data_IF_436259345280
#
_entry.id   IF_436259345280
#
_cell.length_a   1.000
_cell.length_b   1.000
_cell.length_c   1.000
_cell.angle_alpha   90.00
_cell.angle_beta   90.00
_cell.angle_gamma   90.00
#
_symmetry.space_group_name_H-M   'P 1'
#
loop_
_entity.id
_entity.type
_entity.pdbx_description
1 polymer ?
#
# COMPACT_ATOMS: atom_id res chain seq x y z
N UNK A 1 -18.57 28.06 -17.32
CA UNK A 1 -17.26 27.37 -16.67
C UNK A 1 -16.65 27.52 -15.50
N UNK A 2 -16.58 28.89 -14.59
CA UNK A 2 -16.81 29.07 -13.30
C UNK A 2 -17.27 28.31 -12.61
N UNK A 3 -18.31 27.74 -12.42
CA UNK A 3 -19.32 27.11 -11.58
C UNK A 3 -18.43 25.30 -11.65
N UNK A 4 -18.15 24.77 -12.84
CA UNK A 4 -17.28 23.66 -12.92
C UNK A 4 -15.97 23.92 -12.21
N UNK A 5 -15.24 24.95 -12.07
CA UNK A 5 -14.05 25.21 -11.56
C UNK A 5 -14.63 24.95 -10.32
N UNK A 6 -15.33 25.80 -9.60
CA UNK A 6 -15.75 25.65 -7.80
C UNK A 6 -15.95 23.98 -7.68
N UNK A 7 -16.52 23.52 -8.30
CA UNK A 7 -16.60 22.13 -7.79
C UNK A 7 -16.04 21.04 -7.46
N UNK A 8 -14.51 21.32 -8.87
CA UNK A 8 -13.39 20.36 -8.95
C UNK A 8 -12.73 21.08 -7.44
N UNK A 9 -12.95 22.43 -7.22
CA UNK A 9 -11.78 23.35 -6.19
C UNK A 9 -12.69 22.37 -5.15
N UNK A 10 -14.00 21.97 -4.52
CA UNK A 10 -14.45 21.27 -3.74
C UNK A 10 -13.46 20.04 -3.43
N UNK A 11 -13.85 19.49 -5.25
CA UNK A 11 -13.42 17.69 -5.09
C UNK A 11 -12.30 17.86 -4.25
N UNK A 12 -11.16 18.82 -4.85
CA UNK A 12 -9.44 18.84 -4.29
C UNK A 12 -9.59 19.37 -3.24
N UNK A 13 -10.15 19.67 -2.17
CA UNK A 13 -9.90 20.27 -0.70
C UNK A 13 -10.57 19.08 0.04
N UNK A 14 -11.55 18.37 -0.67
CA UNK A 14 -12.24 17.00 0.22
C UNK A 14 -11.19 15.66 -0.24
N UNK A 15 -10.22 15.93 -1.03
CA UNK A 15 -9.18 15.12 -1.35
C UNK A 15 -9.73 14.13 -2.43
N UNK A 16 -10.62 14.21 -3.00
CA UNK A 16 -11.60 13.35 -3.58
C UNK A 16 -11.01 13.55 -5.74
N UNK A 17 -10.14 14.85 -5.70
CA UNK A 17 -9.72 15.22 -7.31
C UNK A 17 -8.20 15.52 -7.00
N UNK A 18 -7.81 14.67 -7.97
CA UNK A 18 -6.24 15.24 -8.11
C UNK A 18 -5.67 16.49 -8.69
N UNK A 19 -5.07 17.41 -7.77
CA UNK A 19 -4.45 18.43 -8.31
C UNK A 19 -4.25 19.13 -9.90
N UNK A 20 -4.17 18.28 -10.72
CA UNK A 20 -3.60 18.34 -11.78
C UNK A 20 -4.26 19.77 -12.99
N UNK A 21 -2.96 20.49 -13.16
CA UNK A 21 -3.58 21.75 -13.73
C UNK A 21 -4.41 22.78 -12.88
N UNK A 22 -5.29 22.30 -12.16
CA UNK A 22 -5.93 22.97 -10.93
C UNK A 22 -5.32 24.26 -10.15
N UNK A 23 -4.07 24.17 -9.77
CA UNK A 23 -2.93 25.09 -8.99
C UNK A 23 -2.76 26.00 -9.95
N UNK A 24 -2.55 25.88 -11.37
CA UNK A 24 -2.41 26.80 -11.94
C UNK A 24 -3.29 27.78 -12.39
N UNK A 25 -4.52 27.32 -12.28
CA UNK A 25 -5.73 28.06 -12.46
C UNK A 25 -6.16 28.92 -11.30
N UNK A 26 -6.08 27.70 -9.74
CA UNK A 26 -6.35 29.01 -9.03
C UNK A 26 -5.08 30.48 -8.81
N UNK A 27 -3.79 30.00 -9.11
CA UNK A 27 -3.01 31.15 -9.28
C UNK A 27 -2.90 32.25 -10.15
N UNK A 28 -4.11 32.07 -11.14
CA UNK A 28 -4.47 32.97 -12.26
C UNK A 28 -5.79 34.02 -11.63
N UNK A 29 -6.42 32.83 -11.20
CA UNK A 29 -7.66 33.45 -11.11
C UNK A 29 -8.15 33.94 -9.41
N UNK A 30 -8.22 35.18 -9.28
CA UNK A 30 -8.58 36.01 -8.09
C UNK A 30 -10.01 35.45 -7.52
N UNK A 31 -10.92 35.20 -8.18
CA UNK A 31 -12.17 34.54 -7.93
C UNK A 31 -12.53 33.11 -7.22
N UNK A 32 -10.85 32.55 -7.64
CA UNK A 32 -10.87 31.02 -7.49
C UNK A 32 -10.64 30.75 -6.36
N UNK A 33 -9.17 31.85 -5.86
CA UNK A 33 -8.41 32.21 -5.08
C UNK A 33 -9.60 32.94 -3.48
N UNK A 34 -10.07 33.93 -3.61
CA UNK A 34 -11.53 33.87 -3.06
C UNK A 34 -12.16 32.52 -2.45
N UNK A 35 -12.70 32.12 -3.03
CA UNK A 35 -13.39 31.01 -3.05
C UNK A 35 -12.90 29.86 -1.86
N UNK A 36 -11.45 29.51 -2.61
CA UNK A 36 -10.50 28.59 -1.52
C UNK A 36 -10.48 28.75 -0.35
N UNK A 37 -10.17 30.33 -0.18
CA UNK A 37 -10.11 31.36 1.22
C UNK A 37 -11.23 30.82 1.86
N UNK A 38 -12.71 30.99 1.56
CA UNK A 38 -13.93 31.37 2.07
C UNK A 38 -14.40 30.03 2.47
N UNK A 39 -13.88 28.77 1.73
CA UNK A 39 -13.78 27.55 2.06
C UNK A 39 -13.79 26.78 3.27
N UNK A 40 -12.24 27.14 3.15
CA UNK A 40 -11.57 26.57 4.60
C UNK A 40 -11.70 27.79 5.68
N UNK A 41 -12.33 29.20 5.30
CA UNK A 41 -12.92 30.13 6.41
C UNK A 41 -14.43 29.30 7.41
N UNK A 42 -15.23 28.83 6.26
CA UNK A 42 -16.71 27.73 6.68
C UNK A 42 -16.17 26.42 7.25
N UNK A 43 -14.93 25.88 6.63
CA UNK A 43 -14.64 24.62 7.39
C UNK A 43 -14.12 24.39 8.69
N UNK A 44 -13.02 25.51 9.09
CA UNK A 44 -12.93 26.37 9.99
C UNK A 44 -13.51 26.70 11.29
N UNK A 45 -14.63 27.17 10.61
CA UNK A 45 -15.80 27.79 11.57
C UNK A 45 -16.65 26.30 11.75
N UNK A 46 -17.27 25.30 10.81
CA UNK A 46 -17.95 24.12 10.90
C UNK A 46 -17.24 23.74 12.15
N UNK A 47 -16.19 23.47 12.42
CA UNK A 47 -15.12 22.98 13.30
C UNK A 47 -14.85 23.52 14.44
N UNK A 48 -15.01 24.45 15.11
CA UNK A 48 -14.71 25.68 15.49
C UNK A 48 -13.21 25.90 15.96
N UNK A 49 -12.83 26.20 14.87
CA UNK A 49 -11.35 26.09 14.81
C UNK A 49 -10.47 27.44 14.45
N UNK A 50 -11.62 28.22 14.60
CA UNK A 50 -11.29 29.72 14.09
C UNK A 50 -10.29 30.46 15.39
N UNK A 51 -9.52 30.98 14.90
CA UNK A 51 -8.71 31.81 16.31
C UNK A 51 -9.68 33.10 16.49
N UNK A 52 -9.50 33.24 17.63
CA UNK A 52 -10.02 34.60 18.88
C UNK A 52 -9.41 36.11 17.51
N UNK A 53 -8.69 35.89 16.77
CA UNK A 53 -8.91 36.51 15.66
C UNK A 53 -8.56 36.52 14.06
N UNK A 54 -8.81 36.91 13.61
CA UNK A 54 -8.94 36.90 12.19
C UNK A 54 -8.13 37.23 11.38
N UNK A 55 -6.91 37.05 10.94
CA UNK A 55 -5.60 37.82 10.13
C UNK A 55 -6.02 37.16 8.93
N UNK A 56 -6.03 37.99 7.49
CA UNK A 56 -6.60 37.48 6.33
C UNK A 56 -4.75 37.62 5.52
N UNK A 57 -4.14 38.76 6.14
CA UNK A 57 -2.81 38.84 5.30
C UNK A 57 -1.75 37.63 5.68
N UNK A 58 -1.85 36.59 6.07
CA UNK A 58 -1.34 35.69 6.45
C UNK A 58 -0.33 35.40 5.69
N UNK A 59 -1.10 34.83 4.76
CA UNK A 59 -1.00 34.18 3.28
C UNK A 59 -0.49 35.36 2.40
N UNK A 60 -0.27 36.35 2.50
CA UNK A 60 0.06 37.38 1.68
C UNK A 60 1.46 37.90 1.85
N UNK A 61 1.30 37.61 3.45
CA UNK A 61 2.73 38.04 4.07
C UNK A 61 4.32 36.70 3.72
N UNK A 62 3.12 35.22 4.27
CA UNK A 62 4.32 34.13 3.42
C UNK A 62 4.87 34.04 2.07
N UNK A 63 3.52 34.67 1.41
CA UNK A 63 4.13 34.31 0.24
C UNK A 63 5.14 35.25 -0.86
N UNK A 64 5.24 36.68 -0.16
CA UNK A 64 6.17 37.87 -0.05
C UNK A 64 7.42 36.99 0.57
N UNK A 65 7.69 36.61 1.89
CA UNK A 65 8.75 36.04 2.67
C UNK A 65 9.26 34.36 1.36
N UNK A 66 8.54 33.79 0.72
CA UNK A 66 8.98 32.41 0.07
C UNK A 66 9.53 33.55 -1.30
N UNK A 67 9.50 34.66 -1.71
CA UNK A 67 9.56 35.41 -3.26
C UNK A 67 11.35 36.57 -3.06
N UNK A 68 11.63 36.37 -1.83
CA UNK A 68 12.81 36.56 -1.33
C UNK A 68 13.92 35.40 -0.39
N UNK A 69 13.02 34.37 -0.82
CA UNK A 69 14.18 33.12 -0.21
C UNK A 69 15.23 33.03 -1.48
N UNK A 70 16.08 32.36 -1.05
CA UNK A 70 17.40 32.23 -2.69
C UNK A 70 16.61 30.76 -3.05
N UNK A 71 16.50 30.90 -3.87
CA UNK A 71 16.41 29.13 -4.72
C UNK A 71 17.66 27.96 -4.46
N UNK A 72 17.72 27.76 -3.36
CA UNK A 72 18.28 25.95 -3.31
C UNK A 72 17.50 24.99 -3.90
N UNK A 73 18.44 24.91 -5.12
CA UNK A 73 18.93 24.01 -6.00
C UNK A 73 19.31 22.71 -5.57
N UNK A 74 18.67 22.11 -4.47
CA UNK A 74 19.21 21.04 -3.70
C UNK A 74 19.69 19.65 -5.23
N UNK A 75 20.89 19.74 -5.38
CA UNK A 75 21.02 18.76 -6.39
C UNK A 75 20.74 17.41 -6.44
N UNK A 76 19.65 16.92 -7.34
CA UNK A 76 19.25 15.80 -7.20
C UNK A 76 20.67 14.75 -7.44
N UNK A 77 20.60 14.12 -6.37
CA UNK A 77 21.65 13.00 -6.54
C UNK A 77 20.97 11.58 -7.35
N UNK A 78 21.72 11.68 -9.17
CA UNK A 78 21.12 10.99 -9.52
C UNK A 78 21.81 9.52 -9.00
N UNK A 79 21.07 8.10 -9.25
CA UNK A 79 21.82 6.83 -8.56
C UNK A 79 23.08 6.51 -9.46
N UNK A 80 23.49 7.23 -10.38
CA UNK A 80 24.58 7.18 -11.30
C UNK A 80 26.30 8.06 -10.59
N UNK A 81 25.61 9.14 -9.87
CA UNK A 81 26.65 9.49 -9.17
C UNK A 81 27.19 8.98 -7.93
N UNK A 82 26.70 7.64 -7.44
CA UNK A 82 27.61 6.51 -6.98
C UNK A 82 28.50 6.08 -7.05
N UNK A 83 29.96 6.33 -6.76
CA UNK A 83 31.29 5.52 -8.24
C UNK A 83 31.25 4.22 -7.94
N UNK A 84 30.47 3.39 -6.93
CA UNK A 84 30.02 2.05 -6.61
C UNK A 84 29.18 1.35 -7.76
N UNK A 85 28.27 1.81 -7.72
CA UNK A 85 27.18 1.33 -8.82
C UNK A 85 27.50 1.36 -10.60
N UNK A 86 28.20 2.73 -10.85
CA UNK A 86 28.53 2.92 -12.07
C UNK A 86 29.36 1.79 -12.49
N UNK A 87 30.31 0.85 -11.89
CA UNK A 87 31.14 0.25 -12.32
C UNK A 87 30.58 -1.25 -12.14
N UNK A 88 29.25 -1.70 -11.35
CA UNK A 88 28.94 -3.26 -10.91
C UNK A 88 27.33 -2.85 -12.33
N UNK A 89 26.74 -1.98 -12.26
CA UNK A 89 25.86 -2.12 -12.95
C UNK A 89 26.21 -3.35 -14.81
N UNK A 90 26.99 -3.21 -15.21
CA UNK A 90 27.15 -3.59 -16.51
C UNK A 90 27.31 -5.81 -16.13
N UNK A 91 27.95 -5.95 -15.11
CA UNK A 91 28.04 -7.30 -14.49
C UNK A 91 26.66 -7.62 -13.77
N UNK A 92 25.74 -6.91 -13.14
CA UNK A 92 24.91 -7.52 -12.95
C UNK A 92 23.43 -7.96 -14.06
N UNK A 93 23.70 -7.20 -15.06
CA UNK A 93 22.80 -7.13 -16.47
C UNK A 93 22.70 -8.63 -16.65
N UNK A 94 24.36 -9.11 -16.74
CA UNK A 94 24.48 -10.50 -17.46
C UNK A 94 24.38 -11.58 -16.22
N UNK A 95 24.48 -11.81 -15.16
CA UNK A 95 24.09 -12.46 -13.88
C UNK A 95 22.71 -12.60 -12.95
N UNK A 96 21.68 -12.30 -13.34
CA UNK A 96 20.80 -11.28 -12.77
C UNK A 96 20.01 -12.45 -11.99
N UNK A 97 20.24 -13.76 -13.58
CA UNK A 97 19.16 -14.78 -12.68
C UNK A 97 19.51 -15.70 -11.85
N UNK A 98 20.78 -15.64 -11.03
CA UNK A 98 21.97 -16.78 -10.28
C UNK A 98 21.47 -15.63 -8.68
N UNK A 99 20.84 -14.57 -8.45
CA UNK A 99 20.88 -14.10 -7.32
C UNK A 99 20.35 -14.28 -6.46
N UNK A 100 18.93 -15.04 -7.03
CA UNK A 100 17.73 -15.66 -6.26
C UNK A 100 18.14 -17.23 -5.38
N UNK A 101 18.89 -17.80 -6.16
CA UNK A 101 19.68 -19.25 -5.78
C UNK A 101 20.47 -18.86 -4.79
N UNK A 102 21.53 -18.02 -5.25
CA UNK A 102 22.93 -17.65 -4.13
C UNK A 102 22.15 -17.02 -2.40
N UNK A 103 21.47 -16.40 -2.55
CA UNK A 103 20.50 -15.59 -1.75
C UNK A 103 20.05 -17.02 -1.08
N UNK A 104 19.02 -17.86 -1.44
CA UNK A 104 18.45 -19.02 -0.93
C UNK A 104 19.63 -20.05 -0.63
N UNK A 105 20.69 -20.50 -1.09
CA UNK A 105 21.79 -21.40 -0.74
C UNK A 105 22.62 -21.10 0.30
N UNK A 106 22.46 -19.17 0.44
CA UNK A 106 23.10 -18.63 1.29
C UNK A 106 22.55 -18.84 2.60
N UNK A 107 21.09 -18.62 2.91
CA UNK A 107 20.07 -18.66 4.06
C UNK A 107 20.06 -20.32 4.90
N UNK A 108 20.10 -21.21 3.50
CA UNK A 108 19.86 -22.58 3.97
C UNK A 108 21.22 -23.01 4.88
N UNK A 109 22.30 -22.35 4.86
CA UNK A 109 23.91 -22.69 5.19
C UNK A 109 23.75 -21.94 6.46
N UNK A 110 23.13 -21.04 6.67
CA UNK A 110 23.32 -19.97 8.17
C UNK A 110 22.46 -21.02 8.61
N UNK A 111 21.49 -20.86 8.47
CA UNK A 111 19.89 -21.88 9.23
C UNK A 111 20.38 -22.73 9.95
N UNK A 112 21.44 -24.05 8.66
CA UNK A 112 21.14 -25.00 9.52
C UNK A 112 22.78 -25.04 10.32
N UNK A 113 23.19 -24.04 9.98
CA UNK A 113 24.31 -23.93 11.22
C UNK A 113 23.89 -23.47 12.53
N UNK A 114 23.30 -22.46 12.57
CA UNK A 114 22.02 -22.63 13.56
C UNK A 114 21.23 -23.04 14.71
N UNK A 115 20.80 -23.80 13.75
CA UNK A 115 19.83 -25.05 14.14
C UNK A 115 20.62 -26.02 14.64
N UNK A 116 21.51 -26.79 14.40
CA UNK A 116 22.89 -27.64 14.79
C UNK A 116 24.05 -27.17 16.45
N UNK A 117 23.68 -25.91 16.66
CA UNK A 117 23.98 -26.05 18.14
C UNK A 117 23.34 -26.75 18.99
N UNK A 118 24.53 -27.25 20.27
CA UNK A 118 23.78 -28.06 21.00
C UNK A 118 23.60 -26.75 21.89
N UNK A 119 22.29 -27.00 22.24
CA UNK A 119 21.77 -26.45 23.18
C UNK A 119 21.88 -26.18 24.44
N UNK A 120 22.75 -25.32 24.89
CA UNK A 120 23.70 -25.27 26.68
C UNK A 120 21.91 -25.59 27.87
N UNK A 121 22.49 -26.34 28.28
CA UNK A 121 21.50 -27.13 29.20
C UNK A 121 21.62 -25.75 30.65
N UNK A 122 20.52 -24.88 30.23
CA UNK A 122 20.24 -24.26 31.69
C UNK A 122 19.10 -24.71 31.99
N UNK A 123 19.30 -25.07 33.58
CA UNK A 123 18.09 -25.36 34.42
C UNK A 123 16.74 -24.20 34.59
N UNK A 124 15.50 -24.85 34.60
CA UNK A 124 14.59 -24.00 34.36
C UNK A 124 14.38 -22.79 35.29
N UNK A 125 14.63 -21.67 34.87
CA UNK A 125 14.09 -20.60 36.14
C UNK A 125 12.64 -20.06 35.63
N UNK A 126 11.69 -21.06 36.36
CA UNK A 126 10.26 -20.06 36.18
C UNK A 126 9.90 -18.25 36.38
N UNK A 127 9.71 -17.47 36.22
CA UNK A 127 9.78 -16.38 36.32
C UNK A 127 8.46 -16.41 37.53
N UNK A 128 9.13 -15.44 38.97
CA UNK A 128 8.65 -14.95 39.56
C UNK A 128 6.97 -14.35 39.58
N UNK A 129 5.90 -15.25 39.86
CA UNK A 129 4.50 -14.57 40.28
C UNK A 129 4.28 -13.28 41.13
N UNK A 130 4.08 -12.37 40.40
CA UNK A 130 3.48 -10.92 41.07
C UNK A 130 2.56 -11.31 42.18
N UNK A 131 2.22 -11.31 43.41
CA UNK A 131 1.48 -11.97 44.01
C UNK A 131 1.02 -10.22 44.90
N UNK A 132 0.11 -9.61 44.09
CA UNK A 132 -0.83 -8.52 44.78
C UNK A 132 -1.67 -9.17 45.72
N UNK A 133 -1.72 -9.19 47.46
CA UNK A 133 -2.35 -8.74 48.06
C UNK A 133 -3.65 -8.60 48.32
N UNK A 134 -4.58 -9.19 47.70
CA UNK A 134 -6.61 -8.88 47.93
C UNK A 134 -7.04 -8.99 47.01
N UNK A 135 -6.50 -9.80 45.94
CA UNK A 135 -7.57 -10.71 44.63
C UNK A 135 -7.73 -11.81 44.92
N UNK A 136 -8.90 -12.56 45.41
CA UNK A 136 -8.64 -13.72 45.25
C UNK A 136 -8.78 -13.86 43.76
N UNK A 137 -8.52 -15.26 43.71
CA UNK A 137 -8.40 -15.75 42.16
C UNK A 137 -9.32 -15.82 41.16
N UNK A 138 -10.38 -14.88 40.47
CA UNK A 138 -11.34 -15.20 39.73
C UNK A 138 -10.66 -15.23 37.96
N UNK A 139 -10.55 -16.38 37.83
CA UNK A 139 -9.85 -16.53 36.70
C UNK A 139 -10.61 -15.66 35.02
N UNK A 140 -10.24 -14.61 34.80
CA UNK A 140 -10.99 -13.70 33.48
C UNK A 140 -10.34 -14.58 32.55
N UNK A 141 -11.67 -15.08 32.18
CA UNK A 141 -11.11 -15.59 30.55
C UNK A 141 -10.78 -15.39 29.47
N UNK A 142 -9.70 -15.56 29.10
CA UNK A 142 -8.66 -14.81 28.10
C UNK A 142 -10.18 -14.67 26.79
N UNK A 143 -10.73 -13.24 26.37
CA UNK A 143 -11.46 -12.87 25.42
C UNK A 143 -10.55 -13.69 24.22
N UNK A 144 -11.11 -14.86 23.35
CA UNK A 144 -10.74 -15.62 22.48
C UNK A 144 -9.86 -14.88 21.14
N UNK A 145 -8.45 -14.03 21.39
CA UNK A 145 -8.20 -13.66 20.35
C UNK A 145 -7.83 -14.58 19.32
N UNK A 146 -8.59 -14.42 18.15
CA UNK A 146 -8.23 -15.23 17.22
C UNK A 146 -7.33 -16.56 16.84
N UNK A 147 -8.17 -17.41 16.90
CA UNK A 147 -7.04 -18.34 16.13
C UNK A 147 -5.94 -18.79 15.58
N UNK A 148 -5.13 -19.46 16.84
CA UNK A 148 -3.78 -19.77 16.63
C UNK A 148 -4.62 -21.31 15.67
N UNK A 149 -3.87 -20.47 14.47
CA UNK A 149 -3.93 -21.97 13.85
C UNK A 149 -2.99 -23.15 13.92
N UNK A 150 -3.42 -23.97 14.53
CA UNK A 150 -2.72 -25.39 14.78
C UNK A 150 -2.32 -26.01 13.29
N UNK A 151 -0.56 -25.91 13.12
CA UNK A 151 -0.68 -26.58 12.16
C UNK A 151 -0.49 -28.06 11.78
N UNK A 152 -1.59 -28.26 10.97
CA UNK A 152 -2.31 -29.50 10.84
C UNK A 152 -1.06 -30.28 10.90
N UNK A 153 -1.26 -31.85 11.40
CA UNK A 153 -0.10 -32.89 11.62
C UNK A 153 0.82 -32.90 9.71
N UNK A 154 1.70 -33.31 9.53
CA UNK A 154 2.42 -33.40 8.09
C UNK A 154 1.49 -33.80 7.01
N UNK A 155 1.05 -35.45 7.54
CA UNK A 155 0.15 -36.01 6.53
C UNK A 155 -1.16 -34.84 5.70
N UNK A 156 -1.76 -33.89 6.97
CA UNK A 156 -3.13 -33.34 6.81
C UNK A 156 -2.88 -32.36 5.38
N UNK A 157 -1.28 -31.55 6.19
CA UNK A 157 -1.49 -30.56 5.20
C UNK A 157 -1.25 -31.41 3.56
N UNK A 158 -0.37 -32.41 3.45
CA UNK A 158 -0.26 -33.22 2.07
C UNK A 158 -1.55 -33.44 1.36
N UNK A 159 -2.30 -33.85 2.49
CA UNK A 159 -4.18 -34.08 1.78
C UNK A 159 -4.42 -32.48 1.19
N UNK A 160 -4.49 -31.57 2.26
CA UNK A 160 -5.00 -29.99 1.84
C UNK A 160 -3.94 -29.50 0.09
N UNK A 161 -3.26 -29.96 0.28
CA UNK A 161 -2.37 -29.65 -1.22
C UNK A 161 -2.85 -30.53 -2.11
N UNK A 162 -3.30 -31.81 -1.86
CA UNK A 162 -3.29 -32.80 -3.19
C UNK A 162 -5.49 -31.82 -3.43
N UNK A 163 -5.78 -32.01 -2.56
CA UNK A 163 -7.06 -31.49 -2.82
C UNK A 163 -7.36 -29.89 -3.48
N UNK A 164 -6.11 -29.51 -2.82
CA UNK A 164 -6.50 -27.80 -3.86
C UNK A 164 -6.00 -27.71 -5.33
N UNK A 165 -4.88 -29.15 -5.72
CA UNK A 165 -4.33 -29.12 -6.66
C UNK A 165 -5.46 -29.39 -7.98
N UNK A 166 -6.35 -30.62 -7.42
CA UNK A 166 -7.49 -31.08 -7.68
C UNK A 166 -8.32 -30.06 -8.33
N UNK A 167 -8.47 -29.44 -7.12
CA UNK A 167 -9.80 -28.32 -7.30
C UNK A 167 -9.10 -27.17 -8.36
N UNK A 168 -7.93 -26.98 -8.16
CA UNK A 168 -7.38 -26.01 -9.71
C UNK A 168 -7.34 -26.45 -10.54
N UNK A 169 -6.69 -27.28 -11.18
CA UNK A 169 -7.18 -27.92 -12.46
C UNK A 169 -8.35 -28.14 -13.01
N UNK A 170 -9.39 -28.77 -12.01
CA UNK A 170 -10.81 -28.78 -12.71
C UNK A 170 -11.46 -27.42 -13.10
N UNK A 171 -11.32 -26.43 -11.51
CA UNK A 171 -11.84 -25.23 -12.36
C UNK A 171 -10.98 -24.30 -13.89
N UNK A 172 -9.69 -24.52 -14.10
CA UNK A 172 -8.79 -24.11 -15.34
C UNK A 172 -9.85 -25.01 -16.26
N UNK A 173 -10.26 -26.67 -16.55
CA UNK A 173 -11.04 -26.76 -17.61
C UNK A 173 -12.21 -26.59 -17.78
N UNK A 174 -13.03 -26.01 -16.30
CA UNK A 174 -14.14 -25.65 -16.43
C UNK A 174 -14.03 -24.11 -17.12
N UNK A 175 -13.41 -23.03 -16.81
CA UNK A 175 -12.77 -22.09 -17.45
C UNK A 175 -12.79 -22.10 -19.22
N UNK A 176 -12.00 -23.09 -19.65
CA UNK A 176 -11.39 -23.50 -20.47
C UNK A 176 -12.85 -24.14 -21.47
N UNK A 177 -13.61 -24.68 -21.05
CA UNK A 177 -15.09 -25.06 -21.95
C UNK A 177 -15.86 -23.98 -21.96
N UNK A 178 -15.94 -23.03 -20.50
CA UNK A 178 -17.37 -21.85 -20.69
C UNK A 178 -16.59 -20.91 -22.19
N UNK A 179 -14.89 -21.21 -22.10
CA UNK A 179 -14.65 -20.31 -23.36
C UNK A 179 -14.99 -20.72 -24.71
N UNK A 180 -14.72 -21.84 -24.70
CA UNK A 180 -15.13 -22.84 -26.00
C UNK A 180 -16.18 -22.38 -26.37
N UNK A 181 -17.42 -23.38 -25.29
CA UNK A 181 -18.63 -22.33 -25.80
C UNK A 181 -18.89 -21.17 -25.94
N UNK A 182 -18.51 -20.23 -25.13
CA UNK A 182 -18.54 -18.51 -25.46
C UNK A 182 -18.03 -18.40 -26.90
N UNK A 183 -17.05 -19.36 -27.37
CA UNK A 183 -16.64 -19.20 -29.08
C UNK A 183 -17.86 -19.41 -29.72
N UNK A 184 -18.04 -21.03 -29.11
CA UNK A 184 -18.66 -21.17 -30.34
C UNK A 184 -20.20 -20.85 -30.51
N UNK A 185 -20.79 -20.12 -29.09
CA UNK A 185 -22.10 -19.30 -29.28
C UNK A 185 -21.85 -17.93 -30.10
N UNK A 186 -20.56 -17.54 -30.14
CA UNK A 186 -20.61 -16.04 -30.82
C UNK A 186 -19.95 -16.37 -32.25
N UNK A 187 -19.70 -17.44 -33.02
CA UNK A 187 -19.31 -18.63 -33.97
C UNK A 187 -21.11 -18.41 -34.46
N UNK A 188 -21.73 -19.10 -33.79
CA UNK A 188 -23.19 -19.62 -34.54
C UNK A 188 -23.95 -18.00 -34.73
N UNK A 189 -23.41 -17.07 -33.89
CA UNK A 189 -24.16 -16.13 -33.77
C UNK A 189 -23.68 -14.83 -35.20
N UNK A 190 -22.55 -15.15 -35.63
CA UNK A 190 -21.93 -14.26 -36.51
C UNK A 190 -22.23 -15.19 -37.93
N UNK A 191 -23.19 -16.60 -37.81
CA UNK A 191 -23.24 -17.62 -38.74
C UNK A 191 -24.80 -17.28 -39.03
N UNK A 192 -25.59 -17.05 -38.42
CA UNK A 192 -27.42 -17.00 -38.52
C UNK A 192 -27.45 -15.37 -39.26
N UNK A 193 -26.60 -13.85 -39.18
CA UNK A 193 -26.50 -13.00 -39.73
C UNK A 193 -26.05 -12.81 -41.10
N UNK A 194 -26.30 -13.20 -42.02
CA UNK A 194 -25.87 -12.68 -43.43
C UNK A 194 -27.47 -13.18 -44.37
N UNK A 195 -28.27 -11.97 -43.89
CA UNK A 195 -29.11 -11.72 -45.72
C UNK A 195 -30.23 -10.79 -44.81
N UNK A 196 -30.07 -9.32 -44.85
CA UNK A 196 -31.17 -8.44 -45.34
C UNK A 196 -30.74 -6.99 -45.24
N UNK A 197 -30.15 -6.31 -46.05
CA UNK A 197 -30.83 -5.25 -46.75
C UNK A 197 -29.55 -5.07 -47.87
#
# INVERSE_FOLDING_TARGET
>A
MTQQKKESLSALMDGEESANGLFSDIGQDQGLQQTWRNYHLIRDGLRKELPSSLNFDISARVAAAIEQEPAILAPKKRLRDIPVVGQVIPLVRQGGQFAIAASVAAAMIIGVQQLNQPTPEQPFSSAPALQIPGMQAGGLSPVSLEQTRSLPPAADALEQKRRINAYLTDHQRQMRLKAQQAKESELQESEVEPQQK
#
